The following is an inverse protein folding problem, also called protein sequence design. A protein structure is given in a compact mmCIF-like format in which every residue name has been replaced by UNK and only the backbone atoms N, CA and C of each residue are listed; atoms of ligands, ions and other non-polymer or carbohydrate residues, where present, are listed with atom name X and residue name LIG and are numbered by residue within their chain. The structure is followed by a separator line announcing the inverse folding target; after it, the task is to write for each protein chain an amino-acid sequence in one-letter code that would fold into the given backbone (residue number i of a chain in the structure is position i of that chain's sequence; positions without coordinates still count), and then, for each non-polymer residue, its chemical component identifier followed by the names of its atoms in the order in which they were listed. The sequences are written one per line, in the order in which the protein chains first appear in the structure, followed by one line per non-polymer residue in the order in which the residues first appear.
data_IF_489037229687
#
_entry.id   IF_489037229687
#
_cell.length_a   1.000
_cell.length_b   1.000
_cell.length_c   1.000
_cell.angle_alpha   90.00
_cell.angle_beta   90.00
_cell.angle_gamma   90.00
#
_symmetry.space_group_name_H-M   'P 1'
#
loop_
_entity.id
_entity.type
_entity.pdbx_description
1 polymer ?
#
# COMPACT_ATOMS: atom_id res chain seq x y z
N UNK A 1 -45.89 9.30 9.77
CA UNK A 1 -45.50 7.53 8.96
C UNK A 1 -45.39 8.68 7.63
N UNK A 2 -44.39 9.03 7.28
CA UNK A 2 -44.10 9.66 6.15
C UNK A 2 -43.26 9.08 5.55
N UNK A 3 -43.37 8.18 4.39
CA UNK A 3 -42.27 7.38 3.27
C UNK A 3 -41.43 8.20 2.99
N UNK A 4 -39.92 8.49 3.13
CA UNK A 4 -39.24 8.71 2.30
C UNK A 4 -38.92 8.49 0.44
N UNK A 5 -39.63 8.48 -0.66
CA UNK A 5 -39.20 8.26 -1.50
C UNK A 5 -37.77 8.03 -1.90
N UNK A 6 -37.32 7.18 -2.21
CA UNK A 6 -35.70 7.10 -2.93
C UNK A 6 -35.19 7.86 -3.77
N UNK A 7 -34.32 8.75 -3.31
CA UNK A 7 -33.69 9.67 -4.04
C UNK A 7 -32.76 8.46 -5.03
N UNK A 8 -33.67 8.38 -6.31
CA UNK A 8 -32.59 8.26 -7.60
C UNK A 8 -32.34 9.40 -8.07
N UNK A 9 -30.72 9.63 -7.54
CA UNK A 9 -29.42 10.64 -8.65
C UNK A 9 -29.24 9.77 -10.12
N UNK A 10 -30.27 10.47 -10.79
CA UNK A 10 -30.07 9.93 -12.49
C UNK A 10 -29.00 11.21 -13.33
N UNK A 11 -27.91 11.59 -13.11
CA UNK A 11 -27.49 12.27 -14.41
C UNK A 11 -27.75 11.92 -15.71
N UNK A 12 -27.81 12.70 -16.82
CA UNK A 12 -28.17 12.41 -17.85
C UNK A 12 -27.43 11.55 -18.76
N UNK A 13 -27.95 10.40 -18.96
CA UNK A 13 -26.99 9.29 -19.25
C UNK A 13 -26.69 9.67 -21.00
N UNK A 14 -25.50 9.66 -21.30
CA UNK A 14 -24.75 9.51 -22.23
C UNK A 14 -25.37 8.28 -23.02
N UNK A 15 -25.64 7.75 -23.91
CA UNK A 15 -25.95 6.31 -24.73
C UNK A 15 -24.94 5.86 -24.91
N UNK A 16 -24.47 4.83 -23.48
CA UNK A 16 -23.50 3.94 -23.62
C UNK A 16 -22.84 3.60 -21.98
N UNK A 17 -23.14 4.12 -21.11
CA UNK A 17 -22.61 3.70 -19.89
C UNK A 17 -22.07 2.48 -19.19
N UNK A 18 -21.42 1.88 -18.93
CA UNK A 18 -20.95 0.67 -18.29
C UNK A 18 -22.03 0.94 -16.83
N UNK A 19 -22.67 -0.26 -17.24
CA UNK A 19 -23.21 -1.12 -16.06
C UNK A 19 -22.39 -1.93 -14.91
N UNK A 20 -22.58 -1.32 -13.86
CA UNK A 20 -21.31 -2.16 -12.80
C UNK A 20 -22.41 -2.76 -12.19
N UNK A 21 -22.39 -4.42 -11.88
CA UNK A 21 -22.91 -5.22 -10.60
C UNK A 21 -22.00 -4.89 -9.38
N UNK A 22 -22.76 -5.03 -8.39
CA UNK A 22 -22.36 -4.55 -7.31
C UNK A 22 -21.83 -5.92 -6.35
N UNK A 23 -21.00 -6.07 -5.76
CA UNK A 23 -20.49 -6.96 -4.91
C UNK A 23 -22.01 -8.30 -4.44
N UNK A 24 -22.92 -7.04 -4.32
CA UNK A 24 -24.19 -7.96 -3.05
C UNK A 24 -24.70 -8.60 -4.52
N UNK A 25 -25.00 -8.23 -5.42
CA UNK A 25 -25.73 -8.55 -6.35
C UNK A 25 -24.70 -10.00 -7.14
N UNK A 26 -23.53 -10.27 -7.00
CA UNK A 26 -22.63 -11.05 -7.82
C UNK A 26 -23.37 -12.91 -7.36
N UNK A 27 -23.40 -13.76 -8.21
CA UNK A 27 -23.63 -14.92 -7.80
C UNK A 27 -22.88 -15.51 -6.69
N UNK A 28 -23.25 -16.30 -6.00
CA UNK A 28 -22.38 -16.96 -4.54
C UNK A 28 -21.67 -18.15 -5.33
N UNK A 29 -20.56 -17.94 -4.58
CA UNK A 29 -19.71 -19.82 -4.77
C UNK A 29 -20.41 -20.81 -4.29
N UNK A 30 -19.91 -21.64 -5.17
CA UNK A 30 -20.25 -22.86 -4.48
C UNK A 30 -19.32 -23.26 -2.94
N UNK A 31 -20.13 -23.18 -2.17
CA UNK A 31 -19.31 -23.28 -0.76
C UNK A 31 -19.03 -25.36 -0.81
N UNK A 32 -17.91 -25.35 -0.31
CA UNK A 32 -17.24 -27.06 -0.46
C UNK A 32 -17.72 -26.83 1.42
N UNK A 33 -18.04 -27.88 1.71
CA UNK A 33 -18.86 -27.80 2.96
C UNK A 33 -17.27 -28.98 3.86
N UNK A 34 -16.75 -28.22 4.82
CA UNK A 34 -15.42 -28.83 5.63
C UNK A 34 -15.57 -29.49 7.08
N UNK A 35 -16.98 -29.34 6.85
CA UNK A 35 -17.47 -29.79 8.47
C UNK A 35 -16.80 -31.17 8.42
N UNK A 36 -16.27 -31.64 9.33
CA UNK A 36 -15.83 -33.14 9.64
C UNK A 36 -14.28 -33.07 9.21
N UNK A 37 -13.81 -32.41 8.00
CA UNK A 37 -12.48 -32.83 7.36
C UNK A 37 -11.18 -32.29 8.37
N UNK A 38 -11.37 -30.62 9.24
CA UNK A 38 -10.41 -29.81 9.79
C UNK A 38 -10.87 -28.96 10.53
N UNK A 39 -10.25 -29.10 11.90
CA UNK A 39 -10.77 -27.84 12.44
C UNK A 39 -10.74 -26.23 11.72
N UNK A 40 -11.59 -25.55 11.92
CA UNK A 40 -11.80 -24.34 11.68
C UNK A 40 -10.18 -23.14 11.79
N UNK A 41 -9.77 -22.54 10.99
CA UNK A 41 -8.10 -21.27 11.30
C UNK A 41 -8.63 -20.82 11.95
N UNK A 42 -10.11 -20.14 12.63
CA UNK A 42 -10.76 -19.08 13.15
C UNK A 42 -12.01 -19.43 13.93
N UNK A 43 -11.72 -19.48 14.85
CA UNK A 43 -12.80 -19.59 15.77
C UNK A 43 -14.41 -19.13 14.99
N UNK A 44 -14.01 -17.62 15.27
CA UNK A 44 -15.69 -16.73 14.45
C UNK A 44 -15.25 -16.39 13.26
N UNK A 45 -16.07 -16.13 12.58
CA UNK A 45 -15.85 -15.24 11.23
C UNK A 45 -15.15 -14.21 11.52
N UNK A 46 -13.74 -13.70 10.65
CA UNK A 46 -12.88 -12.60 10.75
C UNK A 46 -14.16 -11.35 10.18
N UNK A 47 -14.51 -11.55 8.63
CA UNK A 47 -15.36 -10.63 8.35
C UNK A 47 -16.68 -11.13 8.52
N UNK A 48 -17.58 -10.38 9.11
CA UNK A 48 -19.01 -10.63 9.01
C UNK A 48 -19.62 -10.32 7.92
N UNK A 49 -20.61 -10.79 7.32
CA UNK A 49 -21.60 -10.42 6.16
C UNK A 49 -22.47 -9.31 6.99
N UNK A 50 -21.89 -8.07 5.98
CA UNK A 50 -22.59 -6.85 5.81
C UNK A 50 -22.74 -6.34 4.41
N UNK A 51 -24.41 -5.83 4.22
CA UNK A 51 -24.68 -5.78 2.84
C UNK A 51 -24.42 -4.62 2.88
N UNK A 52 -23.86 -3.33 3.23
CA UNK A 52 -23.95 -2.14 3.11
C UNK A 52 -22.62 -2.07 2.84
N UNK A 53 -21.88 -2.98 3.13
CA UNK A 53 -20.50 -3.08 2.91
C UNK A 53 -19.74 -3.44 1.35
N UNK A 54 -20.87 -4.60 1.03
CA UNK A 54 -21.06 -5.23 0.15
C UNK A 54 -21.40 -4.58 -0.98
N UNK A 55 -22.62 -3.64 -1.04
CA UNK A 55 -22.70 -2.62 -1.93
C UNK A 55 -21.67 -1.78 -2.12
N UNK A 56 -21.18 -1.33 -1.42
CA UNK A 56 -19.78 -0.74 -1.99
C UNK A 56 -18.31 -1.20 -2.64
N UNK A 57 -18.95 -2.44 -3.08
CA UNK A 57 -17.41 -3.13 -3.78
C UNK A 57 -18.18 -3.55 -5.07
N UNK A 58 -17.63 -3.09 -6.24
CA UNK A 58 -17.81 -3.54 -7.41
C UNK A 58 -16.56 -4.52 -8.15
N UNK A 59 -16.26 -5.97 -8.72
CA UNK A 59 -15.15 -5.95 -9.42
C UNK A 59 -15.68 -5.98 -10.82
N UNK A 60 -14.83 -5.53 -12.00
CA UNK A 60 -15.63 -5.79 -13.26
C UNK A 60 -13.89 -5.72 -13.61
N UNK A 61 -14.68 -6.56 -15.16
CA UNK A 61 -13.46 -6.96 -15.86
C UNK A 61 -13.77 -5.63 -17.16
N UNK A 62 -12.85 -5.04 -17.70
CA UNK A 62 -12.54 -4.24 -18.35
C UNK A 62 -11.11 -2.87 -19.02
N UNK A 63 -11.67 -2.01 -19.67
CA UNK A 63 -10.12 -0.58 -19.41
C UNK A 63 -10.83 -0.08 -18.58
N UNK A 64 -10.09 0.56 -17.13
CA UNK A 64 -10.49 1.66 -16.03
C UNK A 64 -10.18 2.59 -16.74
N UNK A 65 -9.88 3.15 -17.86
CA UNK A 65 -9.90 4.43 -18.73
C UNK A 65 -10.96 4.92 -19.29
N UNK A 66 -12.00 3.85 -19.20
CA UNK A 66 -13.33 3.96 -20.19
C UNK A 66 -14.49 3.99 -19.14
N UNK A 67 -14.06 3.91 -17.70
CA UNK A 67 -15.14 4.54 -16.53
C UNK A 67 -15.63 5.92 -16.21
N UNK A 68 -17.01 6.07 -16.19
CA UNK A 68 -17.44 7.46 -15.78
C UNK A 68 -17.18 7.08 -14.14
N UNK A 69 -16.30 7.74 -13.44
CA UNK A 69 -16.26 7.89 -12.23
C UNK A 69 -15.69 9.06 -11.33
N UNK A 70 -15.87 9.73 -10.58
CA UNK A 70 -15.08 10.48 -9.99
C UNK A 70 -13.23 10.17 -10.00
N UNK A 71 -12.51 9.53 -9.89
CA UNK A 71 -10.84 8.97 -9.70
C UNK A 71 -11.11 7.46 -10.37
N UNK A 72 -9.48 7.55 -10.74
CA UNK A 72 -8.92 6.04 -11.06
C UNK A 72 -7.66 6.13 -10.55
N UNK A 73 -7.55 5.03 -10.45
CA UNK A 73 -6.12 4.58 -10.08
C UNK A 73 -5.17 4.11 -11.22
N UNK A 74 -3.70 4.86 -11.34
CA UNK A 74 -2.84 4.70 -12.25
C UNK A 74 -1.94 3.96 -11.08
N UNK A 75 -1.03 2.60 -11.85
CA UNK A 75 0.10 1.92 -10.99
C UNK A 75 0.89 2.31 -12.38
N UNK A 76 2.51 2.99 -11.54
CA UNK A 76 3.48 3.28 -12.64
C UNK A 76 5.07 2.93 -11.75
N UNK A 77 5.67 3.61 -12.03
CA UNK A 77 7.44 3.42 -11.39
C UNK A 77 7.13 5.19 -10.91
N UNK A 78 8.24 5.25 -10.30
CA UNK A 78 8.66 6.54 -9.37
C UNK A 78 8.61 7.70 -10.17
N UNK A 79 8.90 7.98 -11.33
CA UNK A 79 8.60 8.96 -12.51
C UNK A 79 7.38 9.13 -13.53
N UNK A 80 6.97 8.41 -12.86
CA UNK A 80 5.46 8.17 -13.54
C UNK A 80 5.58 8.19 -15.15
N UNK A 81 6.35 7.07 -15.65
CA UNK A 81 6.87 7.12 -16.58
C UNK A 81 7.04 5.69 -17.07
N UNK A 82 6.25 4.75 -16.71
CA UNK A 82 6.35 3.32 -16.69
C UNK A 82 5.14 3.00 -17.95
N UNK A 83 6.17 2.33 -18.99
CA UNK A 83 4.61 1.77 -19.89
C UNK A 83 4.47 0.43 -19.71
N UNK A 84 3.10 0.38 -19.27
CA UNK A 84 2.39 -0.79 -18.61
C UNK A 84 0.74 -0.21 -18.87
N UNK A 85 0.06 -1.99 -19.47
CA UNK A 85 -1.29 -1.69 -20.19
C UNK A 85 -2.31 -0.63 -19.54
N UNK A 86 -2.38 -0.71 -18.01
CA UNK A 86 -3.62 -0.09 -17.83
C UNK A 86 -2.62 1.86 -18.04
N UNK A 87 -1.36 2.28 -17.36
CA UNK A 87 -0.58 3.39 -17.37
C UNK A 87 -0.85 3.72 -19.38
N UNK A 88 -0.47 3.32 -20.20
CA UNK A 88 -0.71 3.38 -21.50
C UNK A 88 -1.84 3.68 -22.19
N UNK A 89 -3.07 3.13 -21.44
CA UNK A 89 -4.29 3.13 -21.64
C UNK A 89 -4.56 4.63 -21.21
N UNK A 90 -4.62 5.13 -19.98
CA UNK A 90 -5.04 6.23 -18.89
C UNK A 90 -3.96 7.39 -19.70
N UNK A 91 -2.73 7.45 -20.28
CA UNK A 91 -2.20 8.45 -20.71
C UNK A 91 -2.55 8.74 -22.20
N UNK A 92 -2.63 7.71 -22.92
CA UNK A 92 -3.40 7.52 -23.92
C UNK A 92 -4.50 8.50 -24.34
N UNK A 93 -5.52 7.98 -23.14
CA UNK A 93 -7.19 8.57 -23.03
C UNK A 93 -7.43 9.64 -22.15
N UNK A 94 -6.38 10.01 -21.35
CA UNK A 94 -6.08 11.48 -20.69
C UNK A 94 -5.60 12.14 -21.79
N UNK A 95 -4.71 12.18 -22.80
CA UNK A 95 -4.11 13.07 -23.84
C UNK A 95 -2.75 13.69 -23.37
N UNK A 96 -2.38 14.59 -24.01
CA UNK A 96 -1.07 14.74 -24.01
C UNK A 96 -0.92 15.77 -22.97
N UNK A 97 -1.75 16.29 -22.64
CA UNK A 97 -1.83 17.16 -21.26
C UNK A 97 -1.49 16.55 -19.72
N UNK A 98 -1.69 15.35 -19.69
CA UNK A 98 -0.98 14.73 -18.52
C UNK A 98 -0.06 14.56 -18.77
N UNK A 99 0.75 14.43 -19.78
CA UNK A 99 2.37 14.52 -19.62
C UNK A 99 3.17 15.54 -19.48
N UNK A 100 1.85 16.93 -20.32
CA UNK A 100 2.62 18.30 -19.68
C UNK A 100 2.31 17.89 -18.06
N UNK A 101 1.40 17.73 -17.17
CA UNK A 101 1.54 18.39 -15.83
C UNK A 101 2.49 17.57 -15.31
N UNK A 102 3.04 16.33 -15.60
CA UNK A 102 3.83 15.50 -14.70
C UNK A 102 5.38 15.70 -15.00
N UNK A 103 5.66 16.52 -16.23
CA UNK A 103 6.72 17.30 -16.49
C UNK A 103 6.92 18.38 -16.06
N UNK A 104 5.77 20.05 -15.99
CA UNK A 104 6.19 21.14 -15.53
C UNK A 104 5.38 21.39 -14.19
N UNK A 105 5.30 20.03 -13.11
CA UNK A 105 5.25 19.69 -11.96
C UNK A 105 6.27 19.03 -11.39
N UNK A 106 7.17 18.55 -12.10
CA UNK A 106 8.10 17.65 -11.88
C UNK A 106 7.59 16.55 -10.69
N UNK A 107 6.81 15.77 -11.50
CA UNK A 107 5.85 14.80 -10.13
C UNK A 107 7.20 13.56 -10.16
N UNK A 108 7.24 13.01 -8.99
CA UNK A 108 7.76 12.06 -8.57
C UNK A 108 6.90 11.23 -7.44
N UNK A 109 7.05 9.84 -7.41
CA UNK A 109 6.03 9.26 -6.64
C UNK A 109 6.88 7.96 -5.93
N UNK A 110 7.14 7.77 -4.74
CA UNK A 110 7.89 6.68 -4.22
C UNK A 110 6.82 6.16 -4.11
N UNK A 111 7.44 4.17 -4.28
CA UNK A 111 6.40 2.98 -3.65
C UNK A 111 6.11 3.16 -2.00
N UNK A 112 4.89 2.49 -2.74
CA UNK A 112 3.53 2.66 -1.68
C UNK A 112 2.75 4.44 -1.49
N UNK A 113 3.61 5.44 -1.95
CA UNK A 113 2.83 6.53 -1.62
C UNK A 113 1.89 6.62 -3.16
N UNK A 114 1.67 7.85 -3.20
CA UNK A 114 0.30 8.53 -4.08
C UNK A 114 0.38 9.85 -4.34
N UNK A 115 0.67 10.48 -6.10
CA UNK A 115 0.79 11.46 -6.62
C UNK A 115 -0.84 11.65 -7.42
N UNK A 116 -1.24 12.61 -7.18
CA UNK A 116 -2.64 13.41 -8.55
C UNK A 116 -2.92 14.41 -9.31
N UNK A 117 -3.30 14.08 -10.47
CA UNK A 117 -3.12 14.85 -12.03
C UNK A 117 -4.79 15.28 -11.91
N UNK A 118 -5.07 15.63 -13.03
CA UNK A 118 -6.29 15.82 -13.50
C UNK A 118 -6.75 14.51 -14.07
N UNK A 119 -7.65 14.38 -14.46
CA UNK A 119 -8.16 13.66 -15.59
C UNK A 119 -8.34 13.69 -17.38
N UNK A 120 -8.11 14.99 -17.14
CA UNK A 120 -8.03 15.30 -18.89
C UNK A 120 -8.91 14.98 -19.67
N UNK A 121 -8.82 14.69 -20.77
CA UNK A 121 -9.91 13.78 -21.53
C UNK A 121 -10.40 12.72 -21.14
N UNK A 122 -10.14 12.30 -19.97
CA UNK A 122 -11.28 10.52 -19.44
C UNK A 122 -12.48 11.05 -18.80
N UNK A 123 -13.06 10.07 -18.44
CA UNK A 123 -14.58 10.60 -18.05
C UNK A 123 -14.26 10.15 -16.28
N UNK A 124 -12.99 10.83 -15.74
CA UNK A 124 -13.35 11.10 -14.26
C UNK A 124 -12.29 12.31 -14.22
N UNK A 125 -12.43 13.03 -12.97
CA UNK A 125 -11.74 13.94 -12.32
C UNK A 125 -10.55 13.84 -11.89
N UNK A 126 -10.12 12.90 -11.15
CA UNK A 126 -9.05 12.41 -10.82
C UNK A 126 -8.19 11.55 -11.01
N UNK A 127 -6.96 11.41 -11.73
CA UNK A 127 -5.76 10.07 -11.39
C UNK A 127 -5.04 10.28 -10.45
N UNK A 128 -5.29 9.33 -9.40
CA UNK A 128 -4.51 9.15 -8.64
C UNK A 128 -3.31 7.82 -8.78
N UNK A 129 -2.04 8.54 -9.10
CA UNK A 129 -0.64 7.54 -9.36
C UNK A 129 -0.24 7.13 -8.13
N UNK A 130 -0.02 5.71 -8.06
CA UNK A 130 0.82 5.01 -6.67
C UNK A 130 1.87 4.07 -7.67
N UNK A 131 2.82 3.28 -6.89
CA UNK A 131 4.12 2.75 -7.39
C UNK A 131 4.07 1.71 -6.84
N UNK A 132 3.41 0.50 -7.61
CA UNK A 132 3.44 -0.70 -6.34
C UNK A 132 4.63 -1.24 -6.42
N UNK A 133 4.85 -1.83 -5.31
CA UNK A 133 6.87 -2.37 -5.01
C UNK A 133 7.36 -3.44 -5.90
N UNK A 134 8.42 -4.07 -6.31
CA UNK A 134 9.13 -5.19 -6.40
C UNK A 134 9.10 -5.75 -5.46
N UNK A 135 8.10 -7.11 -5.77
CA UNK A 135 8.73 -7.98 -5.39
C UNK A 135 9.83 -9.00 -5.40
N UNK A 136 10.07 -9.19 -4.50
CA UNK A 136 11.44 -10.17 -4.25
C UNK A 136 10.93 -11.56 -2.75
N UNK A 137 11.42 -12.77 -3.06
CA UNK A 137 11.22 -13.84 -1.83
C UNK A 137 11.51 -13.25 -0.60
N UNK A 138 12.66 -12.97 -0.60
CA UNK A 138 13.41 -12.31 0.46
C UNK A 138 12.89 -11.01 1.09
N UNK A 139 12.04 -10.43 0.84
CA UNK A 139 11.80 -9.13 0.98
C UNK A 139 10.17 -9.41 1.04
N UNK A 140 9.47 -10.34 0.78
CA UNK A 140 8.24 -10.97 1.09
C UNK A 140 7.14 -9.98 1.81
N UNK A 141 7.41 -9.84 3.18
CA UNK A 141 6.42 -8.81 3.91
C UNK A 141 6.63 -7.47 3.48
N UNK A 142 7.86 -7.33 3.41
CA UNK A 142 7.83 -5.36 2.84
C UNK A 142 7.42 -5.10 1.70
N UNK A 143 6.98 -6.21 0.64
CA UNK A 143 6.89 -6.04 -0.74
C UNK A 143 5.18 -6.04 -0.21
N UNK A 144 4.63 -7.19 0.52
CA UNK A 144 3.27 -7.17 0.98
C UNK A 144 2.92 -5.63 1.24
N UNK A 145 3.34 -5.31 3.17
CA UNK A 145 3.36 -3.80 3.77
C UNK A 145 3.16 -3.00 2.80
N UNK A 146 4.42 -2.50 1.88
CA UNK A 146 4.21 -1.77 0.41
C UNK A 146 2.89 -1.89 -0.38
N UNK A 147 2.92 -2.55 -0.96
CA UNK A 147 1.39 -2.76 -1.45
C UNK A 147 0.49 -2.62 -1.18
N UNK A 148 0.18 -2.74 0.26
CA UNK A 148 -0.92 -2.44 1.39
C UNK A 148 -1.15 -1.11 1.15
N UNK A 149 0.42 -0.16 1.62
CA UNK A 149 0.16 0.88 1.53
C UNK A 149 0.02 1.58 0.67
N UNK A 150 -0.05 0.92 -0.54
CA UNK A 150 -0.66 1.98 -2.46
C UNK A 150 -1.87 1.62 -1.73
N UNK A 151 -2.99 0.62 -1.52
CA UNK A 151 -3.97 0.89 -1.20
C UNK A 151 -4.76 1.77 -0.63
N UNK A 152 -4.16 1.78 0.35
CA UNK A 152 -4.96 2.45 2.30
C UNK A 152 -4.33 4.02 1.36
N UNK A 153 -3.66 4.72 0.38
CA UNK A 153 -2.89 5.64 0.50
C UNK A 153 -4.02 6.08 -0.50
N UNK A 154 -4.37 5.22 -2.06
CA UNK A 154 -5.01 5.88 -3.00
C UNK A 154 -6.59 5.97 -2.18
N UNK A 155 -6.90 5.09 -1.26
CA UNK A 155 -8.19 5.00 -0.56
C UNK A 155 -8.28 6.37 0.14
N UNK A 156 -7.48 6.47 1.31
CA UNK A 156 -7.57 7.80 1.91
C UNK A 156 -7.35 8.88 0.84
N UNK A 157 -6.40 9.22 -0.19
CA UNK A 157 -6.59 10.69 -1.08
C UNK A 157 -7.37 10.52 -1.39
N UNK A 158 -8.64 9.10 -2.25
CA UNK A 158 -9.89 9.09 -2.17
C UNK A 158 -10.70 10.03 -1.99
N UNK A 159 -10.55 9.52 -0.60
CA UNK A 159 -11.60 10.43 0.53
C UNK A 159 -11.53 11.99 0.87
N UNK A 160 -9.84 12.64 1.13
CA UNK A 160 -9.60 13.60 0.88
C UNK A 160 -10.04 14.55 -0.35
N UNK A 161 -10.04 14.23 -1.41
CA UNK A 161 -10.76 14.79 -2.57
C UNK A 161 -12.09 14.84 -2.75
N UNK A 162 -12.94 14.26 -2.08
CA UNK A 162 -14.33 14.02 -1.80
C UNK A 162 -14.79 13.00 -2.97
N UNK A 163 -13.55 11.87 -3.27
CA UNK A 163 -14.66 10.99 -4.83
C UNK A 163 -15.54 10.32 -3.64
N UNK A 164 -16.60 10.30 -4.15
CA UNK A 164 -17.29 9.12 -4.51
C UNK A 164 -17.28 7.99 -4.88
N UNK A 165 -16.77 7.79 -6.26
CA UNK A 165 -16.88 6.68 -6.97
C UNK A 165 -15.30 6.49 -7.41
N UNK A 166 -14.31 5.31 -6.89
CA UNK A 166 -12.98 5.12 -6.90
C UNK A 166 -13.19 4.28 -7.89
N UNK A 167 -12.32 4.32 -9.07
CA UNK A 167 -11.90 2.91 -9.62
C UNK A 167 -10.27 2.29 -9.46
N UNK A 168 -9.75 1.19 -9.20
CA UNK A 168 -8.58 0.96 -8.68
C UNK A 168 -8.77 -0.07 -9.30
N UNK A 169 -7.05 0.26 -9.96
CA UNK A 169 -6.89 -1.05 -10.95
C UNK A 169 -6.11 -2.28 -10.25
N UNK A 170 -5.40 -3.06 -10.57
CA UNK A 170 -4.54 -4.04 -9.61
C UNK A 170 -3.16 -3.50 -10.27
N UNK A 171 -2.86 -3.29 -8.71
CA UNK A 171 -1.79 -2.31 -8.56
C UNK A 171 -0.80 -3.09 -8.69
N UNK A 172 -0.41 -4.51 -8.60
CA UNK A 172 0.22 -5.67 -8.36
C UNK A 172 0.16 -5.70 -10.21
N UNK A 173 1.23 -5.09 -10.65
CA UNK A 173 1.63 -5.31 -12.12
C UNK A 173 1.78 -6.17 -12.13
N UNK A 174 2.01 -7.14 -13.42
CA UNK A 174 2.80 -8.43 -13.82
C UNK A 174 4.41 -7.96 -13.68
N UNK A 175 4.84 -6.80 -14.47
CA UNK A 175 6.59 -6.67 -14.27
C UNK A 175 7.19 -6.29 -12.71
N UNK A 176 6.50 -6.24 -11.46
CA UNK A 176 6.85 -6.20 -10.41
C UNK A 176 7.03 -7.54 -9.50
N UNK A 177 6.62 -8.68 -10.30
CA UNK A 177 6.49 -10.12 -10.15
C UNK A 177 5.79 -10.79 -8.92
N UNK A 178 5.01 -10.00 -8.38
CA UNK A 178 4.22 -10.27 -7.21
C UNK A 178 3.04 -11.30 -7.69
N UNK A 179 3.14 -12.04 -6.84
CA UNK A 179 2.20 -13.36 -6.72
C UNK A 179 0.23 -12.79 -6.36
N UNK A 180 0.11 -13.68 -7.27
CA UNK A 180 -1.79 -12.91 -7.58
C UNK A 180 -2.46 -13.56 -6.88
N UNK A 181 -2.05 -14.38 -5.66
CA UNK A 181 -2.71 -14.58 -4.72
C UNK A 181 -2.73 -13.59 -3.56
N UNK A 182 -1.65 -14.02 -3.21
CA UNK A 182 -0.84 -12.58 -2.39
C UNK A 182 -1.36 -11.05 -2.50
N UNK A 183 -1.30 -10.86 -3.44
CA UNK A 183 -1.79 -9.43 -4.11
C UNK A 183 -3.05 -9.50 -3.76
N UNK A 184 -3.98 -10.00 -4.20
CA UNK A 184 -5.61 -10.45 -3.95
C UNK A 184 -5.86 -10.67 -2.89
N UNK A 185 -5.17 -10.99 -1.75
CA UNK A 185 -5.54 -11.29 -0.06
C UNK A 185 -5.08 -9.59 0.25
N UNK A 186 -3.76 -8.72 -0.23
CA UNK A 186 -3.67 -7.33 0.51
C UNK A 186 -4.02 -6.73 -0.04
N UNK A 187 -5.30 -6.78 -1.37
CA UNK A 187 -5.80 -5.36 -1.70
C UNK A 187 -7.58 -5.92 -1.31
N UNK A 188 -8.24 -7.09 -0.69
CA UNK A 188 -9.30 -6.94 -0.48
C UNK A 188 -8.95 -6.91 0.77
N UNK A 189 -8.22 -7.63 1.59
CA UNK A 189 -8.03 -7.20 3.09
C UNK A 189 -8.33 -5.88 3.22
N UNK A 190 -7.41 -4.92 2.78
CA UNK A 190 -6.34 -3.62 2.73
C UNK A 190 -8.45 -2.32 2.42
N UNK A 191 -8.71 -3.18 1.35
CA UNK A 191 -10.75 -2.28 0.89
C UNK A 191 -11.37 -2.49 1.72
N UNK A 192 -11.70 -3.72 2.26
CA UNK A 192 -12.49 -4.53 3.39
C UNK A 192 -12.24 -3.39 4.91
N UNK A 193 -11.42 -3.67 5.19
CA UNK A 193 -11.09 -2.81 6.63
C UNK A 193 -11.19 -1.24 6.27
N UNK A 194 -10.42 -0.52 5.58
CA UNK A 194 -11.17 1.25 4.68
C UNK A 194 -12.61 1.24 4.65
N UNK A 195 -13.20 0.67 3.94
CA UNK A 195 -14.79 0.55 4.48
C UNK A 195 -15.65 0.18 5.36
N UNK A 196 -14.80 -1.01 6.33
CA UNK A 196 -15.39 -0.97 7.96
C UNK A 196 -15.84 0.30 8.37
N UNK A 197 -14.38 1.30 7.82
CA UNK A 197 -14.27 2.22 9.11
C UNK A 197 -14.42 3.89 8.96
N UNK A 198 -14.87 3.86 7.39
CA UNK A 198 -14.82 5.03 6.33
C UNK A 198 -16.15 5.00 5.45
N UNK A 199 -17.26 5.74 5.34
CA UNK A 199 -18.05 6.16 4.68
C UNK A 199 -18.12 6.22 3.05
N UNK A 200 -16.82 6.97 3.26
CA UNK A 200 -16.45 7.40 1.60
C UNK A 200 -15.11 6.65 1.22
N UNK A 201 -15.11 5.93 -0.22
CA UNK A 201 -15.71 6.36 -1.15
C UNK A 201 -17.08 5.33 -1.03
N UNK A 202 -18.28 5.83 -1.60
CA UNK A 202 -19.77 5.03 -1.98
C UNK A 202 -19.21 4.07 -2.28
N UNK A 203 -18.37 4.07 -3.53
CA UNK A 203 -18.72 2.99 -4.12
C UNK A 203 -16.71 2.35 -4.45
N UNK A 204 -16.19 1.65 -4.66
CA UNK A 204 -14.65 1.21 -4.94
C UNK A 204 -15.39 -0.06 -6.52
N UNK A 205 -14.46 0.31 -7.13
CA UNK A 205 -14.57 -0.41 -8.17
C UNK A 205 -13.10 -1.09 -8.46
N UNK A 206 -12.67 -2.54 -8.13
CA UNK A 206 -11.39 -3.08 -8.56
C UNK A 206 -11.76 -3.73 -10.16
N UNK A 207 -10.66 -3.12 -10.70
CA UNK A 207 -10.79 -3.39 -12.31
C UNK A 207 -9.23 -3.97 -12.88
N UNK A 208 -10.05 -4.98 -13.41
CA UNK A 208 -8.68 -5.95 -14.42
C UNK A 208 -9.16 -6.06 -15.77
N UNK A 209 -8.06 -5.85 -16.43
CA UNK A 209 -8.03 -5.90 -18.28
C UNK A 209 -8.92 -7.58 -18.40
N UNK A 210 -8.26 -8.24 -17.97
CA UNK A 210 -9.11 -10.15 -18.63
C UNK A 210 -9.06 -10.77 -17.20
N UNK A 211 -9.92 -11.52 -17.65
CA UNK A 211 -10.13 -12.71 -16.41
C UNK A 211 -9.53 -13.21 -15.24
N UNK A 212 -8.17 -14.01 -16.28
CA UNK A 212 -7.30 -14.51 -15.31
C UNK A 212 -6.77 -13.52 -14.37
N UNK A 213 -6.78 -12.07 -14.71
CA UNK A 213 -6.00 -11.17 -13.67
C UNK A 213 -7.23 -11.01 -12.22
N UNK A 214 -8.37 -11.16 -12.61
CA UNK A 214 -9.46 -10.84 -11.57
C UNK A 214 -9.66 -12.59 -11.17
N UNK A 215 -9.44 -13.10 -11.41
CA UNK A 215 -9.47 -14.53 -11.14
C UNK A 215 -9.04 -14.51 -9.59
N UNK A 216 -7.80 -14.17 -9.05
CA UNK A 216 -7.10 -14.74 -7.36
C UNK A 216 -8.52 -13.63 -6.77
N UNK A 217 -8.88 -12.18 -7.14
CA UNK A 217 -10.23 -11.43 -6.42
C UNK A 217 -11.34 -11.83 -6.28
N UNK A 218 -11.36 -12.63 -7.60
CA UNK A 218 -13.05 -13.32 -7.04
C UNK A 218 -13.32 -14.16 -6.55
N UNK A 219 -12.19 -15.14 -6.81
CA UNK A 219 -11.97 -16.49 -5.69
C UNK A 219 -11.88 -16.24 -4.12
N UNK A 220 -11.26 -15.31 -4.16
CA UNK A 220 -10.90 -14.34 -2.57
C UNK A 220 -12.34 -13.74 -2.31
N UNK A 221 -12.84 -12.74 -2.71
CA UNK A 221 -13.48 -11.97 -2.15
C UNK A 221 -14.32 -12.20 -1.22
N UNK A 222 -15.64 -13.65 -1.48
CA UNK A 222 -16.40 -13.99 -0.57
C UNK A 222 -15.83 -14.15 0.55
N UNK A 223 -14.23 -14.25 1.04
CA UNK A 223 -13.63 -14.72 2.18
C UNK A 223 -13.77 -13.13 3.09
N UNK A 224 -13.82 -12.02 2.47
CA UNK A 224 -13.60 -10.54 2.99
C UNK A 224 -14.48 -9.60 2.86
N UNK A 225 -15.66 -10.14 1.85
CA UNK A 225 -16.74 -9.31 1.25
C UNK A 225 -17.93 -10.75 1.63
N UNK A 226 -18.09 -11.41 2.57
CA UNK A 226 -19.20 -12.59 2.66
C UNK A 226 -20.44 -12.28 1.78
N UNK A 227 -21.39 -12.54 1.32
CA UNK A 227 -23.01 -12.30 0.93
C UNK A 227 -23.60 -13.14 1.65
N UNK A 228 -23.41 -13.49 2.24
CA UNK A 228 -24.11 -14.12 3.55
C UNK A 228 -23.99 -15.05 4.91
N UNK A 229 -24.69 -15.15 6.11
CA UNK A 229 -23.57 -15.32 7.34
C UNK A 229 -23.18 -16.75 6.85
N UNK A 230 -23.86 -18.12 5.99
CA UNK A 230 -22.94 -19.10 5.39
C UNK A 230 -21.73 -19.02 4.75
N UNK A 231 -21.58 -17.50 3.68
CA UNK A 231 -20.34 -17.33 3.38
C UNK A 231 -19.11 -16.80 4.28
N UNK A 232 -20.02 -16.37 5.13
CA UNK A 232 -19.14 -15.97 6.21
C UNK A 232 -18.37 -16.87 7.50
N UNK A 233 -19.26 -17.66 7.70
CA UNK A 233 -19.09 -19.49 8.61
C UNK A 233 -17.67 -20.16 8.06
N UNK A 234 -18.06 -20.53 6.10
CA UNK A 234 -17.29 -21.02 5.53
C UNK A 234 -15.45 -20.08 5.59
N UNK A 235 -15.48 -19.29 5.35
CA UNK A 235 -14.46 -18.11 5.23
C UNK A 235 -13.40 -18.70 5.88
N UNK A 236 -13.87 -19.21 7.63
CA UNK A 236 -12.85 -19.45 8.85
C UNK A 236 -12.35 -20.60 8.35
N UNK A 237 -12.76 -21.55 7.42
CA UNK A 237 -11.30 -22.71 6.89
C UNK A 237 -10.56 -22.28 5.99
N UNK A 238 -10.94 -20.82 5.43
CA UNK A 238 -9.92 -20.77 3.97
C UNK A 238 -9.26 -19.59 4.41
N UNK A 239 -9.66 -18.45 5.05
CA UNK A 239 -8.51 -17.08 5.55
C UNK A 239 -7.48 -17.55 6.31
N UNK A 240 -6.80 -17.23 6.08
CA UNK A 240 -4.97 -18.00 6.53
C UNK A 240 -4.82 -16.43 7.72
N UNK A 241 -4.76 -15.74 6.88
CA UNK A 241 -4.23 -14.10 7.48
C UNK A 241 -5.65 -12.88 7.68
N UNK A 242 -6.20 -12.69 8.81
CA UNK A 242 -6.85 -11.73 8.88
C UNK A 242 -6.45 -10.19 9.04
N UNK A 243 -5.05 -10.27 8.86
CA UNK A 243 -4.30 -8.65 9.05
C UNK A 243 -4.62 -7.86 10.11
N UNK A 244 -4.12 -6.78 9.91
CA UNK A 244 -4.18 -5.56 11.46
C UNK A 244 -5.59 -5.23 11.13
N UNK A 245 -6.00 -3.87 11.99
CA UNK A 245 -6.95 -3.40 12.03
C UNK A 245 -7.42 -2.46 10.53
N UNK A 246 -6.16 -1.63 10.10
CA UNK A 246 -6.15 -1.12 8.89
C UNK A 246 -6.07 -2.32 7.60
N UNK A 247 -6.07 -3.30 8.11
CA UNK A 247 -5.39 -4.63 6.83
C UNK A 247 -4.15 -4.46 6.90
N UNK A 248 -3.19 -4.48 7.50
CA UNK A 248 -2.04 -4.29 7.87
C UNK A 248 -1.22 -5.67 7.28
N UNK A 249 -0.42 -6.49 6.26
CA UNK A 249 0.17 -7.81 6.69
C UNK A 249 0.65 -7.84 8.50
N UNK A 250 0.26 -9.34 8.97
CA UNK A 250 0.73 -8.83 9.80
C UNK A 250 2.20 -9.73 9.84
N UNK A 251 2.82 -8.97 10.97
CA UNK A 251 4.67 -9.16 10.55
C UNK A 251 4.87 -10.29 11.43
N UNK A 252 5.76 -11.25 10.57
CA UNK A 252 6.23 -12.28 11.57
C UNK A 252 6.99 -12.35 12.48
N UNK A 253 7.93 -11.14 12.89
CA UNK A 253 8.52 -10.47 13.98
C UNK A 253 7.91 -10.46 15.68
N UNK A 254 6.37 -10.41 15.02
CA UNK A 254 5.68 -9.99 16.19
C UNK A 254 5.02 -11.42 17.08
N UNK A 255 5.56 -12.11 16.30
CA UNK A 255 5.65 -13.79 17.06
C UNK A 255 6.59 -14.00 18.71
N UNK A 256 6.90 -12.74 19.51
CA UNK A 256 7.33 -12.86 20.49
C UNK A 256 6.69 -14.07 21.26
N UNK A 257 7.69 -15.15 21.33
CA UNK A 257 7.50 -16.22 22.22
C UNK A 257 7.64 -15.15 24.12
N UNK A 258 6.90 -14.89 24.75
CA UNK A 258 7.38 -15.16 25.71
C UNK A 258 8.02 -16.03 26.50
N UNK A 259 9.16 -16.41 26.03
CA UNK A 259 10.00 -16.92 27.12
C UNK A 259 9.61 -16.74 28.46
N UNK A 260 9.47 -17.33 29.53
CA UNK A 260 9.60 -16.89 30.65
C UNK A 260 10.72 -17.13 31.22
N UNK A 261 11.22 -15.95 31.66
CA UNK A 261 12.97 -15.51 32.21
C UNK A 261 13.20 -16.95 33.07
N UNK A 262 14.13 -17.57 32.79
CA UNK A 262 14.20 -18.69 33.36
C UNK A 262 15.47 -18.64 34.64
N UNK A 263 15.33 -17.07 35.11
CA UNK A 263 15.89 -17.14 36.70
C UNK A 263 14.95 -16.45 37.56
N UNK A 264 14.56 -17.28 38.04
CA UNK A 264 13.65 -18.03 39.49
C UNK A 264 14.38 -18.68 40.13
N UNK A 265 15.36 -18.97 40.75
CA UNK A 265 15.57 -19.65 41.91
C UNK A 265 15.28 -19.10 42.83
N UNK A 266 14.53 -20.27 43.93
CA UNK A 266 13.74 -20.25 45.35
C UNK A 266 15.31 -20.29 45.83
N UNK A 267 15.44 -19.56 46.98
CA UNK A 267 16.03 -19.34 48.28
C UNK A 267 17.70 -18.73 48.13
N UNK A 268 17.47 -17.05 48.66
CA UNK A 268 18.96 -16.80 49.47
C UNK A 268 18.37 -15.43 50.58
N UNK A 269 18.14 -16.35 51.67
CA UNK A 269 17.54 -15.50 52.97
C UNK A 269 19.24 -15.24 53.42
N UNK A 270 19.46 -13.61 53.53
CA UNK A 270 20.63 -13.03 54.44
C UNK A 270 21.95 -12.58 53.65
N UNK A 271 22.27 -11.68 53.31
CA UNK A 271 23.32 -10.97 53.75
C UNK A 271 23.12 -9.56 53.87
N UNK A 272 23.53 -8.72 54.77
CA UNK A 272 22.75 -7.52 54.45
C UNK A 272 23.80 -6.31 54.39
N UNK A 273 23.68 -5.36 53.76
CA UNK A 273 24.56 -3.64 54.23
C UNK A 273 25.44 -3.87 53.25
N UNK A 274 25.88 -2.77 52.40
CA UNK A 274 26.47 -1.83 51.92
C UNK A 274 25.88 -0.87 50.99
N UNK A 275 26.17 0.69 51.28
CA UNK A 275 25.44 2.14 50.49
C UNK A 275 26.30 2.47 50.08
N UNK A 276 25.87 3.39 48.73
CA UNK A 276 26.23 4.09 48.01
C UNK A 276 27.76 3.36 46.96
N UNK A 277 27.66 3.51 45.72
CA UNK A 277 28.42 5.02 45.01
C UNK A 277 27.78 4.66 43.63
N UNK A 278 27.07 6.23 42.94
CA UNK A 278 26.74 6.03 41.22
C UNK A 278 27.36 6.10 40.88
N UNK A 279 27.84 5.81 39.72
CA UNK A 279 28.96 5.72 38.40
C UNK A 279 29.03 7.15 37.76
N UNK A 280 29.49 8.21 38.18
CA UNK A 280 28.97 9.76 37.46
C UNK A 280 30.24 9.76 36.76
N UNK A 281 31.29 8.93 36.55
CA UNK A 281 32.13 8.97 35.59
C UNK A 281 31.99 8.16 34.24
N UNK A 282 31.28 7.78 34.13
CA UNK A 282 30.61 6.91 32.72
C UNK A 282 29.79 7.76 31.87
N UNK A 283 29.12 8.98 32.68
CA UNK A 283 28.80 9.65 31.62
C UNK A 283 29.20 11.28 31.43
N UNK A 284 30.27 11.55 32.12
CA UNK A 284 31.00 12.73 31.55
C UNK A 284 31.95 12.12 30.44
N UNK A 285 32.21 11.00 30.72
CA UNK A 285 33.39 10.85 29.57
C UNK A 285 32.05 10.85 27.93
N UNK A 286 31.02 10.17 28.22
CA UNK A 286 30.30 10.30 27.23
C UNK A 286 29.78 11.34 26.54
N UNK A 287 29.56 12.71 27.42
CA UNK A 287 29.49 13.78 26.74
C UNK A 287 30.46 14.39 26.35
N UNK A 288 31.60 14.08 26.90
CA UNK A 288 32.51 14.80 26.39
C UNK A 288 32.73 14.28 24.95
N UNK A 289 32.81 12.88 24.68
CA UNK A 289 32.79 12.78 23.19
C UNK A 289 32.12 13.23 22.50
N UNK A 290 30.85 13.41 22.71
CA UNK A 290 29.77 13.93 21.71
C UNK A 290 30.10 15.70 21.62
N UNK A 291 30.33 16.45 22.15
CA UNK A 291 30.92 17.48 22.30
C UNK A 291 32.06 18.32 20.78
N UNK A 292 32.94 17.27 21.22
CA UNK A 292 34.26 17.16 20.17
C UNK A 292 33.62 16.77 18.72
N UNK A 293 32.35 16.26 18.39
CA UNK A 293 31.51 16.05 17.46
C UNK A 293 31.02 16.80 16.37
N UNK A 294 30.81 17.79 17.28
CA UNK A 294 29.49 18.55 16.80
C UNK A 294 30.10 20.29 16.74
N UNK A 295 31.25 20.75 16.62
CA UNK A 295 31.88 22.15 16.43
C UNK A 295 31.89 22.35 14.46
N UNK A 296 31.23 23.36 13.97
CA UNK A 296 31.12 23.58 12.76
C UNK A 296 32.46 24.60 12.85
N UNK A 297 33.91 24.56 12.17
CA UNK A 297 34.75 25.27 11.84
C UNK A 297 36.11 24.64 11.74
N UNK A 298 36.01 23.76 10.54
CA UNK A 298 37.57 23.48 10.22
C UNK A 298 37.92 23.79 8.41
N UNK A 299 37.59 24.76 7.54
CA UNK A 299 37.69 25.04 6.07
C UNK A 299 38.95 25.55 6.20
N UNK A 300 40.09 24.51 5.53
CA UNK A 300 40.92 25.00 4.58
C UNK A 300 42.20 25.65 4.86
N UNK A 301 43.47 25.11 4.63
CA UNK A 301 44.82 25.97 4.57
C UNK A 301 45.58 24.60 4.14
N UNK A 302 46.39 25.53 3.02
CA UNK A 302 46.79 25.02 1.83
C UNK A 302 48.91 25.73 2.91
N UNK A 303 49.52 25.34 2.69
CA UNK A 303 50.90 25.96 2.93
C UNK A 303 51.45 26.53 1.54
N UNK A 304 52.17 28.14 2.11
CA UNK A 304 52.80 29.21 1.54
C UNK A 304 54.62 28.90 1.12
N UNK A 305 54.72 28.78 0.00
CA UNK A 305 56.21 29.66 -0.51
C UNK A 305 57.22 29.95 -0.01
N UNK A 306 58.47 28.83 -0.11
CA UNK A 306 59.46 29.39 -0.92
C UNK A 306 60.41 30.39 0.33
N UNK A 307 62.03 30.16 -0.19
CA UNK A 307 63.00 31.02 -1.49
C UNK A 307 64.28 30.29 -1.60
N UNK A 308 63.93 30.32 -2.97
CA UNK A 308 65.49 30.93 -3.85
C UNK A 308 66.84 30.30 -3.67
N UNK A 309 67.88 30.77 -4.84
CA UNK A 309 68.40 30.17 -6.13
C UNK A 309 69.84 29.66 -6.28
N UNK A 310 69.73 29.11 -7.32
CA UNK A 310 71.15 28.86 -7.94
C UNK A 310 70.87 27.63 -9.29
N UNK A 311 71.27 27.01 -10.35
CA UNK A 311 72.15 27.97 -11.12
C UNK A 311 72.44 27.02 -12.25
N UNK A 312 72.01 27.10 -13.31
CA UNK A 312 73.12 26.95 -14.82
C UNK A 312 72.59 25.42 -15.59
N UNK A 313 72.44 25.77 -16.94
CA UNK A 313 73.17 25.03 -18.14
C UNK A 313 72.07 23.80 -18.20
N UNK A 314 71.80 23.44 -19.48
CA UNK A 314 71.78 23.65 -21.19
C UNK A 314 71.56 22.48 -21.55
N UNK A 315 71.41 22.85 -22.96
CA UNK A 315 71.28 21.92 -24.18
C UNK A 315 69.78 20.81 -23.97
N UNK A 316 69.57 20.72 -25.21
CA UNK A 316 68.96 20.90 -26.70
C UNK A 316 68.01 19.76 -26.84
N UNK A 317 66.86 20.65 -27.89
CA UNK A 317 66.55 20.02 -29.61
C UNK A 317 66.66 18.52 -29.38
N UNK A 318 65.73 18.10 -30.06
CA UNK A 318 65.15 17.54 -31.41
C UNK A 318 63.85 16.86 -31.32
N UNK A 319 62.79 17.36 -32.31
CA UNK A 319 62.30 16.29 -33.23
C UNK A 319 60.60 16.20 -32.14
#
# INVERSE_FOLDING_TARGET
MTILEGSVMRAPASAGGVVLSRWSQSAPAPLTDYTGRAPPVHQYPVFPYDDQINQRLAIWQGDISTLEVDAITNTTDETLTECNVVSERIMQGAGPDLKEEIVTRALECRTGEVVVTSGYNLRCRHIIHTVSPKYVAKYHSAAESSLHNCYKNVLHRARELGVRELALCIISSPRRNFPPDVAAHVALRTIRRYLEQHPQPQLVVVCGASGPELAPLCALAAHYFPRSAREADAARWRLREAGGAAGEPDPPERRIRIIHNPHEHPDARAAEDDTSLCDEEAAVEAAAAFARACSPDTQLLLPASAPAPHGTRHYDSDQ
#
